data_IF_434922490536
#
_entry.id   IF_434922490536
#
_cell.length_a   1.000
_cell.length_b   1.000
_cell.length_c   1.000
_cell.angle_alpha   90.00
_cell.angle_beta   90.00
_cell.angle_gamma   90.00
#
_symmetry.space_group_name_H-M   'P 1'
#
loop_
_entity.id
_entity.type
_entity.pdbx_description
1 polymer ?
#
# COMPACT_ATOMS: atom_id res chain seq x y z
N UNK A 1 -7.16 17.84 7.41
CA UNK A 1 -7.18 16.82 6.28
C UNK A 1 -6.30 15.75 7.13
N UNK A 2 -6.65 14.66 7.70
CA UNK A 2 -6.12 13.65 8.23
C UNK A 2 -4.63 13.15 7.66
N UNK A 3 -3.52 12.69 8.63
CA UNK A 3 -2.22 12.09 7.75
C UNK A 3 -1.78 10.89 8.93
N UNK A 4 -1.81 9.70 8.43
CA UNK A 4 -1.34 8.20 8.29
C UNK A 4 0.28 8.59 8.68
N UNK A 5 0.89 8.51 9.45
CA UNK A 5 2.48 8.27 9.51
C UNK A 5 3.12 7.03 10.23
N UNK A 6 3.23 5.95 9.61
CA UNK A 6 3.77 4.50 9.91
C UNK A 6 5.23 4.54 9.35
N UNK A 7 6.14 3.81 10.14
CA UNK A 7 7.71 3.47 10.33
C UNK A 7 7.86 2.29 10.78
N UNK A 8 8.37 1.47 9.76
CA UNK A 8 8.80 -0.25 9.70
C UNK A 8 10.25 -0.23 9.40
N UNK A 9 10.81 -1.14 10.34
CA UNK A 9 12.19 -1.98 9.72
C UNK A 9 12.10 -3.42 8.97
N UNK A 10 12.59 -3.41 8.23
CA UNK A 10 12.92 -4.77 7.28
C UNK A 10 14.11 -5.11 7.28
N UNK A 11 14.76 -6.14 7.47
CA UNK A 11 15.93 -7.07 7.96
C UNK A 11 16.24 -7.55 6.17
N UNK A 12 16.07 -6.62 5.41
CA UNK A 12 16.60 -7.16 3.80
C UNK A 12 17.01 -5.82 2.87
N UNK A 13 17.31 -6.55 1.75
CA UNK A 13 18.35 -5.06 0.99
C UNK A 13 17.18 -4.33 0.54
N UNK A 14 17.18 -2.85 0.47
CA UNK A 14 16.26 -2.03 0.05
C UNK A 14 15.54 -1.93 -1.76
N UNK A 15 16.28 -3.04 -2.43
CA UNK A 15 15.64 -3.31 -4.01
C UNK A 15 14.51 -4.29 -3.57
N UNK A 16 14.88 -5.11 -2.71
CA UNK A 16 13.74 -6.47 -2.69
C UNK A 16 12.78 -5.76 -1.61
N UNK A 17 12.85 -4.83 -0.97
CA UNK A 17 11.97 -4.53 0.05
C UNK A 17 10.78 -3.39 -0.66
N UNK A 18 11.46 -1.95 -1.56
CA UNK A 18 11.18 -1.24 -2.53
C UNK A 18 10.01 -2.55 -3.71
N UNK A 19 10.37 -3.29 -3.99
CA UNK A 19 9.89 -3.94 -5.29
C UNK A 19 8.74 -5.30 -4.55
N UNK A 20 8.79 -5.62 -3.47
CA UNK A 20 8.22 -6.57 -2.73
C UNK A 20 6.54 -5.25 -2.37
N UNK A 21 6.88 -4.10 -2.10
CA UNK A 21 5.95 -3.51 -1.67
C UNK A 21 4.76 -2.52 -2.67
N UNK A 22 5.31 -2.57 -4.29
CA UNK A 22 5.01 -2.44 -5.57
C UNK A 22 4.66 -3.96 -6.15
N UNK A 23 4.51 -4.51 -5.43
CA UNK A 23 3.61 -6.22 -6.35
C UNK A 23 2.48 -6.61 -5.86
N UNK A 24 1.77 -6.40 -7.27
CA UNK A 24 0.80 -6.42 -7.18
C UNK A 24 -0.31 -7.93 -6.79
N UNK A 25 1.00 -8.77 -6.98
CA UNK A 25 -0.11 -10.21 -5.67
C UNK A 25 0.92 -10.15 -4.66
N UNK A 26 1.68 -10.08 -3.75
CA UNK A 26 1.76 -9.18 -2.55
C UNK A 26 0.61 -9.01 -1.72
N UNK A 27 0.62 -7.89 -2.34
CA UNK A 27 -0.49 -6.86 -2.19
C UNK A 27 -1.81 -7.44 -1.72
N UNK A 28 -2.39 -8.29 -2.62
CA UNK A 28 -3.33 -9.19 -2.67
C UNK A 28 -3.52 -10.36 -1.84
N UNK A 29 -1.96 -10.60 -1.12
CA UNK A 29 -2.04 -11.95 -0.35
C UNK A 29 -1.77 -10.90 1.08
N UNK A 30 -2.28 -9.87 1.09
CA UNK A 30 -1.70 -9.13 2.30
C UNK A 30 -2.72 -9.09 2.66
N UNK A 31 -3.91 -8.49 1.90
CA UNK A 31 -5.41 -8.24 1.91
C UNK A 31 -6.45 -9.28 1.77
N UNK A 32 -5.83 -10.66 1.58
CA UNK A 32 -6.84 -11.81 1.27
C UNK A 32 -7.92 -12.05 2.77
N UNK A 33 -7.86 -11.62 3.70
CA UNK A 33 -9.05 -11.34 4.99
C UNK A 33 -10.29 -10.55 4.24
N UNK A 34 -10.06 -9.55 3.69
CA UNK A 34 -10.65 -8.65 2.92
C UNK A 34 -11.43 -9.12 1.41
N UNK A 35 -10.77 -9.63 0.90
CA UNK A 35 -10.99 -10.89 -0.32
C UNK A 35 -10.76 -9.70 -1.48
N UNK A 36 -9.20 -8.66 -1.40
CA UNK A 36 -9.05 -7.98 -2.34
C UNK A 36 -8.67 -8.94 -3.50
N UNK A 37 -9.35 -8.39 -4.64
CA UNK A 37 -9.03 -8.77 -5.96
C UNK A 37 -8.17 -7.14 -6.82
N UNK A 38 -7.19 -7.26 -7.71
CA UNK A 38 -6.97 -6.62 -9.00
C UNK A 38 -7.70 -7.09 -10.11
N UNK A 39 -8.85 -6.18 -10.19
CA UNK A 39 -9.92 -6.53 -11.26
C UNK A 39 -9.45 -5.94 -12.90
N UNK A 40 -8.62 -4.75 -12.59
CA UNK A 40 -8.67 -3.93 -13.84
C UNK A 40 -7.49 -2.96 -13.89
N UNK A 41 -6.54 -2.59 -14.87
CA UNK A 41 -5.26 -2.36 -15.01
C UNK A 41 -3.81 -2.79 -14.87
N UNK A 42 -3.12 -3.15 -13.64
CA UNK A 42 -1.83 -3.97 -13.57
C UNK A 42 -2.56 -4.62 -12.71
N UNK A 43 -2.77 -5.86 -12.92
CA UNK A 43 -3.50 -7.31 -12.23
C UNK A 43 -2.26 -8.13 -11.58
N UNK A 44 -1.36 -8.22 -12.01
CA UNK A 44 -0.11 -8.85 -11.01
C UNK A 44 1.74 -8.29 -11.10
N UNK A 45 2.13 -8.81 -10.74
CA UNK A 45 3.47 -8.15 -11.36
C UNK A 45 4.03 -7.50 -10.32
N UNK A 46 4.68 -6.71 -10.76
CA UNK A 46 5.20 -4.82 -10.46
C UNK A 46 4.68 -3.56 -11.02
N UNK A 47 3.82 -3.09 -10.37
CA UNK A 47 3.04 -1.94 -10.95
C UNK A 47 4.19 -0.99 -10.96
N UNK A 48 4.12 -0.12 -12.17
CA UNK A 48 5.16 1.04 -12.48
C UNK A 48 4.43 2.14 -12.84
N UNK A 49 5.38 3.54 -12.70
CA UNK A 49 5.32 4.71 -12.72
C UNK A 49 4.13 4.75 -13.92
N UNK A 50 2.98 5.38 -13.89
CA UNK A 50 1.74 6.03 -14.50
C UNK A 50 0.68 4.81 -14.55
N UNK A 51 1.05 3.67 -14.44
CA UNK A 51 0.33 2.11 -14.35
C UNK A 51 -1.22 2.59 -13.34
N UNK A 52 -2.11 2.49 -13.59
CA UNK A 52 -3.13 2.44 -12.76
C UNK A 52 -3.51 0.62 -11.75
N UNK A 53 -4.09 0.40 -11.41
CA UNK A 53 -4.92 -0.33 -10.52
C UNK A 53 -6.08 -0.61 -10.04
N UNK A 54 -7.26 -1.14 -10.16
CA UNK A 54 -8.21 -1.42 -9.49
C UNK A 54 -8.67 -2.05 -8.78
N UNK A 55 -8.59 -2.36 -7.27
CA UNK A 55 -9.13 -2.81 -6.48
C UNK A 55 -10.57 -3.06 -5.81
N UNK A 56 -10.88 -4.87 -5.70
CA UNK A 56 -12.42 -4.45 -4.86
C UNK A 56 -11.96 -5.82 -4.01
N UNK A 57 -12.20 -5.04 -2.89
CA UNK A 57 -12.63 -6.13 -1.83
C UNK A 57 -13.86 -5.54 -1.30
N UNK A 58 -13.33 -5.91 0.28
CA UNK A 58 -14.76 -6.27 1.15
C UNK A 58 -13.91 -5.44 2.47
N UNK A 59 -14.61 -4.50 2.57
CA UNK A 59 -14.23 -3.14 3.79
C UNK A 59 -15.22 -2.38 4.37
N UNK A 60 -15.05 -2.59 5.89
CA UNK A 60 -16.49 -1.70 6.18
C UNK A 60 -17.70 -2.59 6.21
N UNK A 61 -17.97 -3.84 5.65
CA UNK A 61 -19.29 -4.61 5.61
C UNK A 61 -19.29 -4.26 4.26
N UNK A 62 -19.04 -3.97 3.32
CA UNK A 62 -19.94 -3.58 2.39
C UNK A 62 -18.46 -3.70 0.68
N UNK A 63 -19.10 -4.25 -0.18
CA UNK A 63 -17.87 -4.22 -1.19
C UNK A 63 -17.53 -2.75 -1.83
N UNK A 64 -16.37 -2.57 -2.20
CA UNK A 64 -16.06 -1.59 -2.25
C UNK A 64 -14.92 -1.71 -3.69
N UNK A 65 -15.07 -0.50 -4.25
CA UNK A 65 -13.93 -0.44 -5.13
C UNK A 65 -12.43 0.77 -5.10
N UNK A 66 -11.86 0.48 -5.48
CA UNK A 66 -10.65 1.54 -5.02
C UNK A 66 -9.73 1.24 -6.52
N UNK A 67 -9.96 2.73 -7.29
CA UNK A 67 -8.90 2.55 -8.46
C UNK A 67 -7.53 3.83 -7.94
N UNK A 68 -6.01 3.29 -7.91
CA UNK A 68 -5.14 4.20 -7.59
C UNK A 68 -4.53 4.38 -8.79
N UNK A 69 -3.64 5.01 -9.02
CA UNK A 69 -2.77 5.50 -10.36
C UNK A 69 -1.15 5.71 -9.37
N UNK A 70 -0.28 4.88 -9.82
CA UNK A 70 1.21 5.57 -9.59
C UNK A 70 1.62 6.81 -10.23
N UNK A 71 1.48 7.77 -9.41
CA UNK A 71 1.69 9.22 -9.62
C UNK A 71 3.49 9.72 -10.05
N UNK A 72 4.40 8.81 -9.11
CA UNK A 72 5.29 9.18 -8.87
C UNK A 72 6.15 8.21 -8.39
N UNK A 73 7.37 8.15 -8.98
CA UNK A 73 8.29 6.60 -8.64
C UNK A 73 9.73 6.86 -9.05
N UNK A 74 10.79 6.81 -7.90
CA UNK A 74 11.81 6.94 -8.08
C UNK A 74 12.82 5.42 -7.27
N UNK A 75 13.06 4.63 -8.58
CA UNK A 75 13.38 3.19 -8.08
C UNK A 75 14.01 3.19 -6.47
N UNK A 76 13.91 2.42 -5.78
CA UNK A 76 14.39 2.03 -4.76
C UNK A 76 14.19 3.46 -3.38
N UNK A 77 14.20 4.03 -3.79
CA UNK A 77 13.79 5.58 -2.87
C UNK A 77 12.38 5.70 -2.35
N UNK A 78 11.53 5.94 -3.33
CA UNK A 78 10.03 6.03 -3.29
C UNK A 78 9.21 5.74 -4.01
N UNK A 79 7.44 5.82 -4.17
CA UNK A 79 7.00 6.04 -5.24
C UNK A 79 5.67 6.34 -4.55
N UNK A 80 4.36 6.82 -4.88
CA UNK A 80 3.43 7.41 -4.61
C UNK A 80 2.28 7.15 -5.66
N UNK A 81 0.54 6.25 -4.58
CA UNK A 81 -0.12 5.92 -5.43
C UNK A 81 -1.06 7.12 -4.97
N UNK A 82 -1.74 7.22 -5.85
CA UNK A 82 -3.12 8.71 -5.43
C UNK A 82 -4.17 7.82 -5.73
N UNK A 83 -5.90 7.58 -5.42
CA UNK A 83 -6.53 7.60 -5.90
C UNK A 83 -7.55 8.24 -7.19
N UNK A 84 -7.40 7.46 -7.78
CA UNK A 84 -8.76 8.34 -9.16
C UNK A 84 -9.86 8.27 -9.21
N UNK A 85 -10.00 6.84 -8.26
CA UNK A 85 -11.79 6.57 -8.18
C UNK A 85 -11.91 5.96 -6.89
N UNK A 86 -12.88 6.11 -6.26
CA UNK A 86 -13.12 5.65 -4.46
C UNK A 86 -13.77 6.39 -3.69
N UNK A 87 -13.80 6.02 -2.88
CA UNK A 87 -14.68 6.19 -1.47
C UNK A 87 -14.51 7.10 -1.05
N UNK A 88 -13.65 7.90 -1.28
CA UNK A 88 -12.79 9.03 -0.25
C UNK A 88 -13.05 10.39 -1.38
N UNK A 89 -12.85 11.83 -0.90
CA UNK A 89 -12.48 12.53 -1.75
C UNK A 89 -11.55 12.82 -2.02
N UNK A 90 -9.91 12.38 -0.99
CA UNK A 90 -8.81 12.59 -1.58
C UNK A 90 -7.97 11.45 -0.79
N UNK A 91 -7.13 10.77 -1.75
CA UNK A 91 -6.25 9.37 -1.00
C UNK A 91 -5.04 9.40 -1.93
N UNK A 92 -4.07 9.64 -0.87
CA UNK A 92 -2.95 9.87 -1.54
C UNK A 92 -1.85 8.84 -0.22
N UNK A 93 -1.02 7.78 -0.84
CA UNK A 93 -0.02 6.91 -0.12
C UNK A 93 1.29 7.16 -0.88
N UNK A 94 2.30 8.06 0.12
CA UNK A 94 3.62 8.05 -0.45
C UNK A 94 4.59 7.19 0.27
N UNK A 95 5.62 6.13 -0.17
CA UNK A 95 6.20 5.55 0.41
C UNK A 95 7.80 5.87 0.19
N UNK A 96 8.55 5.62 1.22
CA UNK A 96 9.83 5.94 1.37
C UNK A 96 10.14 4.94 1.72
N UNK A 97 11.77 4.29 1.23
CA UNK A 97 12.88 3.43 1.87
C UNK A 97 13.75 4.21 1.91
N UNK A 98 14.85 3.88 3.02
CA UNK A 98 16.11 4.09 3.20
C UNK A 98 16.79 3.05 3.72
N UNK A 99 17.87 2.97 2.73
CA UNK A 99 18.63 1.85 3.85
C UNK A 99 19.40 2.23 4.28
N UNK A 100 19.78 0.96 5.63
CA UNK A 100 20.48 1.35 6.90
C UNK A 100 21.47 0.16 6.42
N UNK A 101 21.88 -0.15 7.80
CA UNK A 101 23.34 -1.41 7.86
C UNK A 101 22.28 -2.58 7.92
N UNK A 102 22.06 -2.85 8.54
CA UNK A 102 21.17 -4.25 8.33
C UNK A 102 19.91 -4.45 8.17
N UNK A 103 19.52 -3.33 6.77
CA UNK A 103 18.26 -3.49 6.20
C UNK A 103 17.81 -2.35 5.33
N UNK A 104 16.32 -2.21 5.96
CA UNK A 104 15.49 -0.89 4.96
C UNK A 104 14.59 -0.42 6.18
N UNK A 105 14.10 0.87 6.56
CA UNK A 105 13.59 1.73 6.67
C UNK A 105 12.42 2.42 5.83
N UNK A 106 11.00 1.46 5.90
CA UNK A 106 10.25 1.95 5.40
C UNK A 106 9.07 2.73 5.64
N UNK A 107 8.97 3.91 5.25
CA UNK A 107 7.96 4.89 5.67
C UNK A 107 6.79 5.41 4.96
N UNK A 108 5.83 4.81 5.49
CA UNK A 108 4.18 5.17 4.80
C UNK A 108 3.58 6.59 5.63
N UNK A 109 3.21 7.28 4.22
CA UNK A 109 2.52 8.49 4.44
C UNK A 109 1.29 8.41 3.96
N UNK A 110 -0.07 8.51 4.48
CA UNK A 110 -1.29 8.09 3.91
C UNK A 110 -2.08 10.05 4.43
N UNK A 111 -2.27 10.30 2.93
CA UNK A 111 -3.10 11.78 3.81
C UNK A 111 -4.47 11.69 2.85
N UNK A 112 -5.65 11.74 3.53
CA UNK A 112 -6.86 11.15 3.05
C UNK A 112 -8.17 12.62 3.48
N UNK A 113 -9.13 12.52 2.51
CA UNK A 113 -10.06 13.22 2.87
C UNK A 113 -11.29 12.28 3.03
N UNK A 114 -12.08 12.61 3.66
CA UNK A 114 -13.85 12.07 3.21
C UNK A 114 -14.81 13.14 2.63
N UNK A 115 -15.73 12.09 2.14
CA UNK A 115 -16.65 13.06 1.28
C UNK A 115 -17.89 13.78 2.34
N UNK A 116 -17.81 13.43 3.53
CA UNK A 116 -18.83 14.05 4.33
C UNK A 116 -18.40 15.23 5.38
N UNK A 117 -17.79 16.51 5.18
CA UNK A 117 -17.27 17.19 6.01
C UNK A 117 -17.05 16.87 7.17
N UNK A 118 -17.66 17.59 8.03
CA UNK A 118 -17.27 17.63 9.38
C UNK A 118 -17.89 16.54 10.49
N UNK A 119 -19.11 15.62 9.44
CA UNK A 119 -19.48 14.15 10.02
C UNK A 119 -17.96 13.48 10.34
N UNK A 120 -17.74 13.88 8.89
CA UNK A 120 -16.65 12.83 8.34
C UNK A 120 -15.38 12.88 9.19
N UNK A 121 -14.98 14.02 9.55
CA UNK A 121 -13.58 14.36 10.83
C UNK A 121 -14.24 14.00 11.90
N UNK A 122 -15.10 13.74 12.51
CA UNK A 122 -15.17 12.88 13.43
C UNK A 122 -15.18 11.38 13.22
N UNK A 123 -15.70 10.84 12.47
CA UNK A 123 -15.50 9.59 11.50
C UNK A 123 -14.41 9.55 11.61
N UNK A 124 -13.63 10.05 10.93
CA UNK A 124 -11.99 9.76 10.72
C UNK A 124 -11.26 9.52 12.15
N UNK A 125 -11.56 10.65 12.90
CA UNK A 125 -10.78 10.71 14.20
C UNK A 125 -10.54 9.72 15.12
N UNK A 126 -12.51 9.09 15.43
CA UNK A 126 -12.35 7.94 16.22
C UNK A 126 -12.26 6.70 15.62
N UNK A 127 -12.14 6.01 14.41
CA UNK A 127 -12.60 5.20 13.89
C UNK A 127 -11.44 4.82 12.70
N UNK A 128 -11.68 5.85 11.10
CA UNK A 128 -11.12 5.70 10.00
C UNK A 128 -9.41 5.13 10.24
N UNK A 129 -9.31 6.33 10.77
CA UNK A 129 -7.92 6.45 11.07
C UNK A 129 -7.13 5.49 11.46
N UNK A 130 -7.63 4.85 12.78
CA UNK A 130 -7.24 3.70 13.50
C UNK A 130 -7.47 2.45 12.85
N UNK A 131 -8.48 2.51 11.70
CA UNK A 131 -8.92 1.14 10.53
C UNK A 131 -7.74 1.49 9.55
N UNK A 132 -7.20 2.02 9.16
CA UNK A 132 -6.64 2.17 8.20
C UNK A 132 -5.07 2.44 8.50
N UNK A 133 -4.79 2.54 9.82
CA UNK A 133 -3.35 2.18 10.35
C UNK A 133 -3.30 0.66 10.25
N UNK A 134 -4.01 0.34 10.99
CA UNK A 134 -4.11 -1.36 11.27
C UNK A 134 -3.93 -2.18 9.84
N UNK A 135 -4.95 -1.75 8.95
CA UNK A 135 -4.32 -2.05 7.74
C UNK A 135 -3.44 -2.09 6.94
N UNK A 136 -2.69 -1.09 7.10
CA UNK A 136 -1.73 -0.91 6.48
C UNK A 136 -0.18 -1.29 7.35
N UNK A 137 -0.41 -1.46 8.81
CA UNK A 137 0.51 -2.32 9.61
C UNK A 137 0.29 -3.79 9.28
N UNK A 138 -0.55 -4.32 9.20
CA UNK A 138 -0.74 -5.95 8.47
C UNK A 138 -0.12 -6.06 7.31
N UNK A 139 -0.27 -5.27 6.33
CA UNK A 139 -0.03 -5.12 4.85
C UNK A 139 1.79 -5.23 5.49
N UNK A 140 2.46 -4.26 5.94
CA UNK A 140 3.89 -4.13 6.47
C UNK A 140 4.30 -5.24 6.79
N UNK A 141 3.62 -6.14 7.83
CA UNK A 141 4.04 -7.40 8.89
C UNK A 141 4.30 -8.27 7.64
N UNK A 142 3.25 -8.33 6.55
CA UNK A 142 3.31 -9.39 5.84
C UNK A 142 4.07 -9.15 4.37
N UNK A 143 4.48 -8.15 4.24
CA UNK A 143 5.93 -7.73 3.46
C UNK A 143 7.18 -8.01 4.23
N UNK A 144 7.24 -7.87 5.15
CA UNK A 144 8.29 -8.21 6.34
C UNK A 144 8.71 -9.33 6.21
N UNK A 145 7.73 -10.37 6.24
CA UNK A 145 7.51 -11.96 6.53
C UNK A 145 8.18 -12.76 5.20
N UNK A 146 8.01 -11.70 4.04
CA UNK A 146 8.20 -12.41 2.72
C UNK A 146 9.26 -11.82 2.08
N UNK A 147 9.83 -10.63 2.71
CA UNK A 147 10.96 -9.77 2.47
C UNK A 147 12.26 -10.68 3.30
N UNK A 148 12.33 -10.75 4.57
CA UNK A 148 13.02 -11.44 5.27
C UNK A 148 13.45 -12.96 5.34
N UNK A 149 12.60 -13.57 4.41
CA UNK A 149 12.68 -15.28 4.27
C UNK A 149 13.27 -15.31 2.74
N UNK A 150 13.02 -16.71 2.41
CA UNK A 150 13.39 -16.65 0.89
C UNK A 150 11.97 -16.71 -0.31
N UNK A 151 10.54 -16.37 0.77
CA UNK A 151 9.34 -16.35 0.19
C UNK A 151 9.56 -15.41 -1.09
N UNK A 152 10.29 -13.92 -0.85
CA UNK A 152 10.48 -13.11 -1.99
C UNK A 152 10.68 -13.72 -3.44
N UNK A 153 11.64 -14.70 -3.14
CA UNK A 153 12.45 -15.61 -4.92
C UNK A 153 10.77 -15.82 -5.05
N UNK A 154 9.61 -16.26 -4.91
CA UNK A 154 8.85 -16.86 -5.79
C UNK A 154 8.10 -15.87 -6.39
N UNK A 155 8.00 -14.09 -5.83
CA UNK A 155 7.21 -13.47 -6.26
C UNK A 155 8.18 -12.51 -7.70
N UNK A 156 9.20 -12.31 -6.69
CA UNK A 156 10.66 -11.66 -7.82
C UNK A 156 11.22 -12.32 -9.03
N UNK A 157 11.33 -13.46 -9.05
CA UNK A 157 11.80 -14.18 -10.17
C UNK A 157 12.09 -13.67 -11.62
N UNK A 158 10.75 -12.92 -11.83
CA UNK A 158 11.01 -12.43 -13.08
C UNK A 158 11.35 -10.84 -13.28
N UNK A 159 11.89 -10.30 -12.17
CA UNK A 159 12.11 -8.70 -11.93
C UNK A 159 12.99 -8.62 -13.47
N UNK A 160 12.84 -7.94 -14.23
CA UNK A 160 13.81 -6.94 -15.20
C UNK A 160 13.49 -5.84 -15.06
#
# INVERSE_FOLDING_TARGET
>A
MPTIHLTSFIAAPTDIVFDLNRNISLHKISMEQFKEEAVSGTTSGLINKEDTVTWKGKHLFKTRFFTSKIIEMKPFETFTDKMIKGDFKFFEHQHFFKPVDNGTIVIDIINYETPYGWIGDLVNKFYLNSYLEKLIDHRNVVIKQYAETDKWRALLSNRR
#
